data_IF_586682844261
#
_entry.id   IF_586682844261
#
_cell.length_a   1.000
_cell.length_b   1.000
_cell.length_c   1.000
_cell.angle_alpha   90.00
_cell.angle_beta   90.00
_cell.angle_gamma   90.00
#
_symmetry.space_group_name_H-M   'P 1'
#
loop_
_entity.id
_entity.type
_entity.pdbx_description
1 polymer ?
#
# COMPACT_ATOMS: atom_id res chain seq x y z
N UNK A 1 6.18 -17.79 -21.00
CA UNK A 1 5.43 -17.41 -19.74
C UNK A 1 4.53 -18.62 -19.05
N UNK A 2 5.36 -18.95 -18.01
CA UNK A 2 4.64 -19.84 -17.03
C UNK A 2 3.42 -19.16 -16.33
N UNK A 3 1.74 -19.80 -16.79
CA UNK A 3 0.79 -18.64 -16.07
C UNK A 3 1.00 -19.09 -14.57
N UNK A 4 0.92 -17.90 -13.99
CA UNK A 4 1.32 -18.33 -12.23
C UNK A 4 -0.42 -18.22 -12.03
N UNK A 5 -0.20 -19.59 -11.53
CA UNK A 5 -1.37 -20.03 -10.44
C UNK A 5 -2.12 -19.27 -10.01
N UNK A 6 -3.63 -18.67 -9.58
CA UNK A 6 -3.85 -17.57 -8.69
C UNK A 6 -3.93 -18.15 -7.28
N UNK A 7 -2.77 -17.86 -6.44
CA UNK A 7 -3.08 -18.84 -5.06
C UNK A 7 -4.49 -18.17 -4.49
N UNK A 8 -4.91 -18.90 -4.06
CA UNK A 8 -5.92 -18.95 -3.12
C UNK A 8 -5.55 -18.33 -1.85
N UNK A 9 -5.98 -17.44 -1.55
CA UNK A 9 -5.50 -16.67 -0.18
C UNK A 9 -6.65 -16.26 0.25
N UNK A 10 -6.45 -16.37 1.72
CA UNK A 10 -7.84 -15.87 2.90
C UNK A 10 -7.22 -14.75 3.04
N UNK A 11 -8.46 -13.61 3.51
CA UNK A 11 -8.34 -12.08 4.03
C UNK A 11 -8.40 -12.08 5.73
N UNK A 12 -7.66 -11.48 6.22
CA UNK A 12 -8.07 -11.00 7.42
C UNK A 12 -9.12 -10.59 7.72
N UNK A 13 -9.62 -9.48 7.21
CA UNK A 13 -10.71 -9.04 7.10
C UNK A 13 -11.61 -9.69 7.35
N UNK A 14 -11.52 -11.04 7.07
CA UNK A 14 -13.28 -12.08 6.64
C UNK A 14 -12.95 -12.79 8.02
N UNK A 15 -11.74 -12.81 8.41
CA UNK A 15 -11.81 -13.36 10.04
C UNK A 15 -12.08 -12.60 10.79
N UNK A 16 -11.90 -11.18 10.85
CA UNK A 16 -12.78 -10.26 12.08
C UNK A 16 -14.57 -9.94 11.50
N UNK A 17 -15.16 -10.47 10.25
CA UNK A 17 -16.05 -10.35 9.92
C UNK A 17 -16.60 -11.92 10.34
N UNK A 18 -16.12 -12.82 10.02
CA UNK A 18 -17.03 -13.88 10.08
C UNK A 18 -16.03 -15.45 10.43
N UNK A 19 -15.39 -14.57 11.98
CA UNK A 19 -14.77 -16.09 12.63
C UNK A 19 -15.41 -17.68 12.32
N UNK A 20 -16.90 -17.37 12.85
CA UNK A 20 -16.76 -19.17 13.06
C UNK A 20 -16.84 -20.16 11.37
N UNK A 21 -17.00 -19.44 10.58
CA UNK A 21 -16.65 -20.15 9.19
C UNK A 21 -15.34 -20.31 9.20
N UNK A 22 -14.08 -19.46 9.53
CA UNK A 22 -13.03 -19.71 9.37
C UNK A 22 -12.10 -20.57 11.02
N UNK A 23 -12.57 -20.59 12.35
CA UNK A 23 -12.65 -21.38 13.03
C UNK A 23 -12.18 -22.58 13.01
N UNK A 24 -10.85 -23.34 13.39
CA UNK A 24 -10.42 -24.58 13.54
C UNK A 24 -9.84 -25.11 11.72
N UNK A 25 -9.97 -23.92 10.94
CA UNK A 25 -9.54 -24.64 9.20
C UNK A 25 -8.18 -24.18 8.68
N UNK A 26 -8.14 -24.51 7.95
CA UNK A 26 -6.58 -24.70 7.22
C UNK A 26 -6.83 -23.14 6.76
N UNK A 27 -5.84 -21.64 6.69
CA UNK A 27 -6.02 -20.75 5.89
C UNK A 27 -4.89 -20.40 5.44
N UNK A 28 -4.90 -19.75 4.27
CA UNK A 28 -3.28 -19.27 3.67
C UNK A 28 -3.48 -17.77 4.17
N UNK A 29 -2.45 -16.68 4.39
CA UNK A 29 -2.46 -15.31 4.47
C UNK A 29 -1.66 -14.69 4.03
N UNK A 30 -1.12 -14.17 3.02
CA UNK A 30 -0.13 -13.06 2.69
C UNK A 30 0.08 -11.76 3.00
N UNK A 31 0.95 -11.37 3.69
CA UNK A 31 0.92 -10.16 4.51
C UNK A 31 2.61 -9.81 4.50
N UNK A 32 2.63 -8.88 5.42
CA UNK A 32 3.97 -7.72 5.82
C UNK A 32 4.01 -8.55 7.18
N UNK A 33 5.07 -8.66 7.83
CA UNK A 33 5.59 -8.80 9.20
C UNK A 33 5.60 -7.26 9.85
N UNK A 34 4.73 -7.04 10.60
CA UNK A 34 4.75 -5.41 11.41
C UNK A 34 5.63 -5.82 12.69
N UNK A 35 5.70 -6.94 12.94
CA UNK A 35 6.63 -7.53 14.70
C UNK A 35 6.78 -8.94 14.33
N UNK A 36 7.94 -9.56 14.63
CA UNK A 36 8.29 -10.47 14.96
C UNK A 36 9.38 -10.76 16.26
N UNK A 37 8.93 -11.73 16.80
CA UNK A 37 9.65 -12.20 18.46
C UNK A 37 9.46 -13.28 18.48
N UNK A 38 10.79 -13.93 18.84
CA UNK A 38 11.18 -15.00 19.28
C UNK A 38 11.36 -15.45 20.89
N UNK A 39 10.72 -16.99 20.87
CA UNK A 39 11.37 -17.09 22.69
C UNK A 39 11.75 -18.34 22.51
N UNK A 40 12.84 -19.01 22.23
CA UNK A 40 13.90 -20.40 22.23
C UNK A 40 13.24 -21.30 21.35
N UNK A 41 12.09 -21.45 21.73
CA UNK A 41 11.02 -22.67 21.18
C UNK A 41 9.85 -21.92 20.57
N UNK A 42 9.14 -20.84 20.44
CA UNK A 42 8.18 -20.64 20.30
C UNK A 42 8.14 -18.94 19.55
N UNK A 43 7.53 -18.60 18.37
CA UNK A 43 7.60 -17.10 17.55
C UNK A 43 6.67 -16.93 17.31
N UNK A 44 6.62 -15.52 17.13
CA UNK A 44 5.14 -14.55 17.23
C UNK A 44 5.20 -13.38 15.89
N UNK A 45 4.25 -13.64 14.76
CA UNK A 45 4.87 -12.97 14.29
C UNK A 45 3.46 -12.31 14.20
N UNK A 46 3.03 -10.44 14.61
CA UNK A 46 1.87 -9.77 13.83
C UNK A 46 1.93 -9.04 12.16
N UNK A 47 1.16 -9.97 11.46
CA UNK A 47 1.32 -10.16 9.70
C UNK A 47 -0.24 -9.23 9.65
N UNK A 48 -0.09 -8.59 8.98
CA UNK A 48 -0.99 -7.49 8.21
C UNK A 48 -1.13 -7.20 6.72
N UNK A 49 -2.10 -7.86 6.25
CA UNK A 49 -2.48 -8.27 4.41
C UNK A 49 -2.72 -6.61 3.99
N UNK A 50 -3.26 -5.97 4.79
CA UNK A 50 -3.74 -4.36 4.79
C UNK A 50 -5.48 -4.52 4.65
N UNK A 51 -5.95 -5.40 4.55
CA UNK A 51 -7.55 -5.55 4.61
C UNK A 51 -7.70 -5.14 5.78
N UNK A 52 -7.30 -5.42 7.13
CA UNK A 52 -7.75 -4.57 8.39
C UNK A 52 -6.74 -3.96 8.66
N UNK A 53 -7.19 -3.11 10.05
CA UNK A 53 -6.49 -2.08 10.70
C UNK A 53 -5.48 -3.25 11.58
N UNK A 54 -6.25 -3.91 11.99
CA UNK A 54 -5.58 -5.18 12.90
C UNK A 54 -4.92 -6.01 11.74
N UNK A 55 -3.80 -6.80 12.26
CA UNK A 55 -3.31 -7.97 12.06
C UNK A 55 -3.71 -9.08 12.20
N UNK A 56 -3.25 -9.99 12.02
CA UNK A 56 -3.34 -11.36 13.19
C UNK A 56 -1.98 -11.89 12.94
N UNK A 57 -2.33 -12.53 14.74
CA UNK A 57 -1.18 -13.22 15.37
C UNK A 57 -0.95 -14.50 14.57
N UNK A 58 0.66 -14.50 14.09
CA UNK A 58 0.73 -16.01 13.28
C UNK A 58 1.53 -16.32 14.86
N UNK A 59 1.36 -17.64 15.49
CA UNK A 59 2.36 -18.77 16.34
C UNK A 59 2.60 -19.23 15.13
N UNK A 60 4.26 -19.35 15.83
CA UNK A 60 5.16 -20.66 14.79
C UNK A 60 5.96 -21.28 15.79
N UNK A 61 6.22 -23.03 16.03
CA UNK A 61 7.27 -23.84 16.91
C UNK A 61 8.60 -23.96 16.14
N UNK A 62 9.41 -23.98 17.16
CA UNK A 62 10.79 -24.46 16.26
C UNK A 62 10.67 -26.38 16.63
N UNK A 63 10.39 -27.02 15.37
CA UNK A 63 10.50 -28.30 15.09
C UNK A 63 8.72 -28.67 14.60
N UNK A 64 8.22 -28.35 13.94
CA UNK A 64 7.34 -28.18 13.46
C UNK A 64 7.37 -27.28 12.19
N UNK A 65 7.80 -26.14 12.09
CA UNK A 65 8.73 -25.00 10.42
C UNK A 65 9.74 -25.53 10.99
N UNK A 66 10.30 -25.90 9.38
CA UNK A 66 11.61 -26.38 8.97
C UNK A 66 12.73 -25.19 9.06
N UNK A 67 11.90 -24.19 8.70
CA UNK A 67 12.92 -22.90 8.81
C UNK A 67 12.60 -21.89 9.97
N UNK A 68 12.45 -22.45 10.80
CA UNK A 68 12.24 -21.71 12.47
C UNK A 68 12.73 -20.29 12.13
N UNK A 69 14.51 -20.75 12.62
CA UNK A 69 15.47 -19.43 12.77
C UNK A 69 15.40 -18.52 11.59
N UNK A 70 15.38 -18.83 10.16
CA UNK A 70 15.06 -18.06 9.08
C UNK A 70 13.71 -17.22 9.30
N UNK A 71 12.86 -17.60 9.50
CA UNK A 71 11.70 -16.42 10.27
C UNK A 71 11.98 -16.06 11.26
N UNK A 72 12.03 -16.19 12.45
CA UNK A 72 12.63 -15.50 13.51
C UNK A 72 14.08 -14.43 13.24
N UNK A 73 14.72 -14.42 12.23
CA UNK A 73 15.38 -13.96 12.19
C UNK A 73 15.23 -12.81 11.24
N UNK A 74 13.67 -12.47 10.61
CA UNK A 74 13.28 -12.02 9.51
C UNK A 74 13.36 -10.10 10.44
N UNK A 75 13.37 -9.05 9.90
CA UNK A 75 12.98 -8.01 10.14
C UNK A 75 11.56 -7.16 9.70
N UNK A 76 10.78 -6.74 10.44
CA UNK A 76 10.24 -5.74 10.36
C UNK A 76 9.91 -5.30 8.52
N UNK A 77 8.29 -5.66 8.18
CA UNK A 77 8.43 -5.13 6.82
C UNK A 77 8.92 -6.26 5.92
N UNK A 78 9.05 -7.87 6.17
CA UNK A 78 9.59 -8.42 5.46
C UNK A 78 8.07 -9.50 4.95
N UNK A 79 8.01 -9.31 3.43
CA UNK A 79 6.62 -10.23 2.94
C UNK A 79 6.63 -11.65 2.99
N UNK A 80 5.72 -12.00 3.76
CA UNK A 80 5.28 -13.62 4.45
C UNK A 80 4.00 -14.16 3.72
N UNK A 81 4.55 -15.34 3.33
CA UNK A 81 2.85 -16.35 2.82
C UNK A 81 3.02 -17.31 4.36
N UNK A 82 1.86 -17.37 5.15
CA UNK A 82 1.80 -18.30 6.40
C UNK A 82 0.50 -18.82 5.58
N UNK A 83 0.56 -20.33 5.92
CA UNK A 83 -0.16 -21.34 5.85
C UNK A 83 -0.38 -21.91 7.48
N UNK A 84 -1.58 -22.05 8.05
CA UNK A 84 -1.70 -23.03 9.36
C UNK A 84 -3.25 -23.23 9.95
N UNK A 85 -3.46 -23.07 10.91
CA UNK A 85 -4.92 -23.52 11.54
C UNK A 85 -5.33 -22.26 12.30
N UNK A 86 -5.93 -22.02 11.89
CA UNK A 86 -6.99 -20.53 12.40
C UNK A 86 -7.61 -20.38 14.03
N UNK A 87 -7.54 -20.75 15.17
CA UNK A 87 -7.82 -20.61 16.55
C UNK A 87 -8.14 -19.44 17.09
N UNK A 88 -9.11 -19.48 17.50
CA UNK A 88 -10.26 -18.65 17.91
C UNK A 88 -9.37 -18.40 20.08
N UNK A 89 -9.02 -17.31 20.57
CA UNK A 89 -8.62 -16.99 21.39
C UNK A 89 -8.90 -16.01 22.21
N UNK A 90 -10.03 -16.72 22.76
CA UNK A 90 -11.19 -15.61 23.39
C UNK A 90 -10.74 -14.96 24.74
N UNK A 91 -9.61 -15.34 25.42
CA UNK A 91 -9.34 -14.94 26.69
C UNK A 91 -7.62 -14.11 26.38
N UNK A 92 -7.35 -14.10 24.89
CA UNK A 92 -6.16 -13.13 24.85
C UNK A 92 -6.64 -12.16 23.72
N UNK A 93 -5.75 -10.62 23.82
CA UNK A 93 -5.61 -9.67 23.45
C UNK A 93 -6.40 -9.55 22.15
N UNK A 94 -6.06 -10.36 21.53
CA UNK A 94 -6.90 -10.64 19.69
C UNK A 94 -7.64 -12.05 20.15
N UNK A 95 -8.75 -11.97 19.30
CA UNK A 95 -9.93 -12.87 19.12
C UNK A 95 -9.41 -14.40 18.40
N UNK A 96 -8.13 -14.35 17.52
CA UNK A 96 -8.41 -15.45 16.98
C UNK A 96 -6.57 -15.85 16.91
N UNK A 97 -5.82 -16.40 16.33
CA UNK A 97 -4.35 -16.49 15.89
C UNK A 97 -4.59 -17.56 15.20
N UNK A 98 -3.16 -17.79 13.92
CA UNK A 98 -3.03 -18.60 13.08
C UNK A 98 -1.96 -19.46 13.82
N UNK A 99 -2.19 -20.75 14.32
CA UNK A 99 -1.11 -22.30 13.99
C UNK A 99 -0.32 -22.18 12.72
N UNK A 100 1.33 -21.71 12.52
CA UNK A 100 1.44 -21.91 10.97
C UNK A 100 1.77 -23.26 10.97
N UNK A 101 2.00 -23.88 10.08
CA UNK A 101 2.13 -25.41 9.37
C UNK A 101 3.67 -25.35 8.70
N UNK A 102 3.69 -24.05 8.03
CA UNK A 102 4.25 -23.60 6.88
C UNK A 102 4.26 -22.12 6.58
N UNK A 103 5.73 -21.33 6.64
CA UNK A 103 5.70 -20.18 6.55
C UNK A 103 6.87 -19.88 5.51
N UNK A 104 6.44 -19.17 4.02
CA UNK A 104 7.02 -18.69 3.67
C UNK A 104 7.84 -17.04 3.10
N UNK A 105 9.04 -17.20 3.65
CA UNK A 105 9.58 -15.76 3.03
C UNK A 105 9.08 -15.44 1.17
N UNK A 106 8.55 -14.63 1.08
CA UNK A 106 8.01 -13.89 0.14
C UNK A 106 9.02 -13.05 -0.30
N UNK A 107 9.46 -12.34 0.52
CA UNK A 107 10.71 -10.95 0.46
C UNK A 107 11.34 -10.86 1.97
N UNK A 108 12.06 -11.08 1.41
CA UNK A 108 13.26 -9.91 3.22
C UNK A 108 13.35 -8.65 3.16
N UNK A 109 13.01 -8.23 4.59
CA UNK A 109 13.28 -6.97 4.66
C UNK A 109 14.68 -6.50 4.86
N UNK A 110 15.53 -5.20 4.89
CA UNK A 110 16.46 -4.89 5.20
C UNK A 110 16.33 -4.48 6.48
N UNK A 111 17.80 -4.78 7.49
CA UNK A 111 17.41 -3.83 9.02
C UNK A 111 17.22 -2.47 8.69
N UNK A 112 17.50 -1.91 7.79
CA UNK A 112 17.29 -0.10 7.51
C UNK A 112 15.97 -0.01 7.17
N UNK A 113 15.08 -0.81 7.25
CA UNK A 113 13.59 -0.71 6.98
C UNK A 113 13.32 0.63 7.57
N UNK A 114 12.54 1.31 7.16
CA UNK A 114 12.26 3.10 8.01
C UNK A 114 11.56 2.44 8.69
N UNK A 115 10.48 1.92 8.78
CA UNK A 115 8.66 1.76 9.47
C UNK A 115 9.46 1.04 10.54
N UNK A 116 10.32 0.97 11.39
CA UNK A 116 10.42 0.59 12.67
C UNK A 116 9.63 0.14 14.07
N UNK A 117 9.11 -0.65 14.98
CA UNK A 117 8.80 -0.83 15.42
C UNK A 117 8.87 0.53 16.94
N UNK A 118 8.48 1.72 16.43
CA UNK A 118 8.26 2.72 17.47
C UNK A 118 7.62 3.93 16.34
N UNK A 119 6.92 4.68 17.26
CA UNK A 119 6.46 5.69 17.24
C UNK A 119 6.85 6.84 15.85
N UNK A 120 6.56 6.84 14.82
CA UNK A 120 7.04 8.15 13.55
C UNK A 120 5.98 8.94 13.65
N UNK A 121 6.48 10.15 13.49
CA UNK A 121 6.52 11.42 13.19
C UNK A 121 5.91 11.84 12.24
N UNK A 122 4.47 12.93 11.72
CA UNK A 122 3.87 13.33 10.73
C UNK A 122 5.17 13.61 9.95
N UNK A 123 5.84 14.15 9.68
CA UNK A 123 7.21 15.11 9.20
C UNK A 123 7.82 14.45 8.67
N UNK A 124 8.50 12.93 9.61
CA UNK A 124 9.32 11.73 9.13
C UNK A 124 8.41 11.40 8.15
N UNK A 125 7.13 10.66 8.20
CA UNK A 125 6.60 9.65 6.83
C UNK A 125 6.26 10.90 6.22
N UNK A 126 6.54 12.15 5.61
CA UNK A 126 6.65 12.56 4.51
C UNK A 126 7.35 12.67 3.55
N UNK A 127 8.80 12.19 4.15
CA UNK A 127 9.90 12.05 3.73
C UNK A 127 9.90 10.91 3.56
N UNK A 128 9.37 9.97 3.86
CA UNK A 128 9.21 8.43 2.88
C UNK A 128 7.37 8.03 3.02
N UNK A 129 7.19 8.80 1.87
CA UNK A 129 5.37 9.26 1.36
C UNK A 129 5.12 7.69 0.81
N UNK A 130 6.13 6.66 0.08
CA UNK A 130 5.77 5.81 -0.94
C UNK A 130 5.25 4.78 0.32
N UNK A 131 6.11 4.94 1.30
CA UNK A 131 5.79 3.71 2.76
C UNK A 131 4.60 4.07 3.92
N UNK A 132 4.41 4.97 3.49
CA UNK A 132 3.69 5.77 5.20
C UNK A 132 2.24 5.57 4.90
N UNK A 133 1.71 4.83 3.91
CA UNK A 133 0.50 4.13 3.89
C UNK A 133 0.50 2.87 4.55
N UNK A 134 1.37 2.28 5.02
CA UNK A 134 2.05 1.22 6.07
C UNK A 134 1.38 1.45 7.57
N UNK A 135 1.31 2.84 7.78
CA UNK A 135 0.96 3.21 9.00
C UNK A 135 -0.57 3.35 9.47
N UNK A 136 -0.90 2.96 10.58
CA UNK A 136 -2.28 3.12 11.14
C UNK A 136 -2.84 4.50 10.62
N UNK A 137 -1.84 5.80 10.70
CA UNK A 137 -2.29 7.11 10.27
C UNK A 137 -2.76 6.99 9.55
N UNK A 138 -2.48 6.94 8.68
CA UNK A 138 -2.34 7.07 7.23
C UNK A 138 -3.36 6.02 6.63
N UNK A 139 -2.87 4.96 6.87
CA UNK A 139 -4.00 3.60 6.58
C UNK A 139 -5.62 3.99 6.86
N UNK A 140 -5.86 4.90 8.03
CA UNK A 140 -6.87 5.60 8.69
C UNK A 140 -7.46 6.76 7.41
N UNK A 141 -6.36 7.62 7.31
CA UNK A 141 -6.76 8.44 6.63
C UNK A 141 -7.22 8.40 5.19
N UNK A 142 -6.51 7.72 4.74
CA UNK A 142 -6.74 6.78 2.80
C UNK A 142 -7.90 6.33 2.78
N UNK A 143 -8.06 5.53 4.01
CA UNK A 143 -9.80 4.91 3.64
C UNK A 143 -10.86 5.88 3.54
N UNK A 144 -10.91 6.87 4.68
CA UNK A 144 -11.39 8.21 5.10
C UNK A 144 -11.45 8.91 3.61
N UNK A 145 -10.19 8.72 3.14
CA UNK A 145 -10.53 9.72 1.88
C UNK A 145 -10.51 8.82 0.40
N UNK A 146 -10.70 7.36 0.59
CA UNK A 146 -11.70 6.82 -0.51
C UNK A 146 -13.28 6.83 -0.12
N UNK A 147 -13.64 6.94 1.39
CA UNK A 147 -14.55 6.82 1.49
C UNK A 147 -15.78 7.96 1.29
N UNK A 148 -14.87 9.20 1.24
CA UNK A 148 -15.66 10.50 1.10
C UNK A 148 -15.46 10.92 -0.28
N UNK A 149 -14.61 10.61 -1.12
CA UNK A 149 -14.34 10.91 -2.59
C UNK A 149 -15.84 9.51 -2.92
N UNK A 150 -16.07 8.22 -3.05
CA UNK A 150 -17.18 7.72 -3.51
C UNK A 150 -18.25 8.04 -2.93
N UNK A 151 -18.27 8.59 -1.62
CA UNK A 151 -19.60 9.44 -1.27
C UNK A 151 -20.02 10.40 -1.94
N UNK A 152 -19.20 11.19 -2.07
CA UNK A 152 -19.02 12.46 -3.40
C UNK A 152 -19.74 12.06 -4.45
N UNK A 153 -18.96 11.10 -5.16
CA UNK A 153 -19.82 10.50 -6.49
C UNK A 153 -21.17 9.59 -6.21
N UNK A 154 -21.03 9.22 -5.33
CA UNK A 154 -22.18 8.53 -5.28
C UNK A 154 -23.49 9.52 -5.20
N UNK A 155 -23.20 10.60 -4.46
CA UNK A 155 -24.24 11.62 -4.46
C UNK A 155 -24.68 12.43 -5.17
N UNK A 156 -23.49 12.91 -6.49
CA UNK A 156 -23.80 13.08 -7.19
C UNK A 156 -24.42 12.27 -8.23
N UNK A 157 -24.34 10.88 -8.58
CA UNK A 157 -24.84 9.84 -9.52
C UNK A 157 -26.50 9.66 -8.88
N UNK A 158 -26.91 9.57 -7.73
CA UNK A 158 -28.03 9.55 -7.28
C UNK A 158 -29.24 10.91 -7.66
N UNK A 159 -28.36 11.81 -7.90
CA UNK A 159 -28.88 13.16 -8.11
C UNK A 159 -29.43 13.41 -9.83
N UNK A 160 -28.83 12.58 -10.52
CA UNK A 160 -29.05 12.28 -12.06
C UNK A 160 -27.88 13.30 -12.47
N UNK A 161 -26.46 13.63 -11.81
CA UNK A 161 -25.40 14.02 -12.37
C UNK A 161 -24.97 12.98 -13.77
N UNK A 162 -24.17 13.65 -14.34
CA UNK A 162 -23.24 12.67 -15.43
C UNK A 162 -22.17 12.97 -14.88
N UNK A 163 -21.10 12.36 -14.77
CA UNK A 163 -19.90 12.27 -14.48
C UNK A 163 -18.88 12.12 -15.65
N UNK A 164 -18.23 14.03 -15.94
CA UNK A 164 -18.07 13.81 -17.89
C UNK A 164 -16.78 14.05 -17.72
N UNK A 165 -15.47 13.43 -16.54
CA UNK A 165 -14.43 12.96 -16.54
C UNK A 165 -13.41 14.19 -17.86
N UNK A 166 -13.68 15.18 -17.62
CA UNK A 166 -12.75 16.12 -18.17
C UNK A 166 -11.27 15.83 -18.15
N UNK A 167 -10.94 16.60 -18.98
CA UNK A 167 -8.78 15.96 -19.11
C UNK A 167 -8.58 17.08 -17.86
N UNK A 168 -7.61 16.27 -16.86
CA UNK A 168 -6.63 16.95 -15.90
C UNK A 168 -5.62 18.57 -16.94
N UNK A 169 -5.77 17.91 -17.57
CA UNK A 169 -4.24 19.02 -18.36
C UNK A 169 -5.16 18.93 -19.44
N UNK A 170 -5.43 20.76 -20.02
CA UNK A 170 -5.91 21.84 -20.91
C UNK A 170 -5.09 23.04 -21.24
N UNK A 171 -4.79 23.19 -22.14
CA UNK A 171 -4.82 24.31 -23.17
C UNK A 171 -5.37 25.83 -22.51
N UNK A 172 -6.56 25.37 -22.24
CA UNK A 172 -7.57 26.77 -21.61
C UNK A 172 -7.30 26.89 -19.95
N UNK A 173 -7.25 28.32 -20.18
CA UNK A 173 -7.36 29.03 -18.73
C UNK A 173 -8.60 29.93 -18.92
N UNK A 174 -9.76 29.37 -18.24
CA UNK A 174 -11.42 29.48 -17.84
C UNK A 174 -10.88 30.83 -16.93
N UNK A 175 -10.52 31.30 -16.09
CA UNK A 175 -10.57 32.24 -15.38
C UNK A 175 -9.41 33.82 -15.17
N UNK A 176 -8.45 33.34 -15.71
CA UNK A 176 -7.33 33.99 -16.64
C UNK A 176 -6.57 34.55 -15.54
N UNK A 177 -6.37 34.37 -14.35
CA UNK A 177 -5.40 34.32 -12.81
C UNK A 177 -4.60 33.83 -12.46
N UNK A 178 -3.80 33.19 -13.72
CA UNK A 178 -2.65 32.46 -13.12
C UNK A 178 -1.54 31.60 -13.99
N UNK A 179 -0.56 31.53 -14.02
CA UNK A 179 0.23 31.68 -15.06
C UNK A 179 0.19 29.75 -15.45
N UNK A 180 0.73 29.45 -16.95
CA UNK A 180 0.17 28.08 -16.94
C UNK A 180 1.77 27.62 -16.39
N UNK A 181 1.87 25.82 -16.39
CA UNK A 181 2.32 25.10 -16.51
C UNK A 181 3.00 24.76 -17.66
N UNK A 182 4.54 24.82 -18.10
CA UNK A 182 4.66 24.43 -18.84
C UNK A 182 4.91 22.53 -19.08
N UNK A 183 4.56 21.74 -19.95
CA UNK A 183 4.61 20.24 -19.35
C UNK A 183 5.27 20.12 -21.12
N UNK A 184 6.63 19.70 -21.07
CA UNK A 184 7.62 19.45 -22.15
C UNK A 184 8.04 17.77 -21.80
N UNK A 185 8.44 17.22 -23.07
CA UNK A 185 9.55 16.07 -22.81
C UNK A 185 11.02 16.91 -23.23
N UNK A 186 11.10 18.13 -23.83
CA UNK A 186 12.11 18.49 -24.18
C UNK A 186 13.46 18.28 -22.98
N UNK A 187 15.07 18.03 -23.06
CA UNK A 187 16.02 18.44 -22.24
C UNK A 187 16.38 19.77 -22.30
N UNK A 188 15.67 20.89 -20.99
CA UNK A 188 15.92 21.88 -21.47
C UNK A 188 17.20 21.95 -21.12
N UNK A 189 17.80 21.52 -20.53
CA UNK A 189 19.68 21.66 -20.30
C UNK A 189 20.33 21.54 -21.54
N UNK A 190 20.38 20.42 -22.16
CA UNK A 190 20.76 20.07 -23.82
C UNK A 190 19.54 20.37 -24.80
N UNK A 191 19.47 21.55 -25.31
CA UNK A 191 18.38 22.19 -26.23
C UNK A 191 19.26 21.49 -27.65
N UNK A 192 18.43 20.67 -28.66
CA UNK A 192 18.96 20.73 -29.73
C UNK A 192 19.53 21.95 -30.60
N UNK A 193 21.01 21.82 -31.23
CA UNK A 193 21.15 23.43 -31.76
C UNK A 193 21.59 22.89 -32.97
N UNK A 194 21.22 23.99 -34.12
CA UNK A 194 21.45 24.29 -35.43
C UNK A 194 22.70 24.67 -35.69
N UNK A 195 23.88 24.37 -36.57
CA UNK A 195 25.02 24.75 -36.65
C UNK A 195 25.85 26.41 -36.33
N UNK A 196 24.38 27.13 -36.51
CA UNK A 196 24.76 28.53 -36.14
C UNK A 196 24.38 28.61 -34.51
N UNK A 197 24.37 27.51 -33.37
CA UNK A 197 24.21 27.50 -32.40
C UNK A 197 23.07 28.02 -31.81
N UNK A 198 22.27 28.35 -32.99
CA UNK A 198 20.37 28.84 -31.93
C UNK A 198 19.62 27.56 -32.06
N UNK A 199 18.81 27.14 -31.10
CA UNK A 199 17.80 26.49 -31.23
C UNK A 199 17.11 25.91 -32.53
N UNK A 200 17.17 24.57 -32.51
CA UNK A 200 16.47 23.79 -33.51
C UNK A 200 15.47 23.33 -33.08
N UNK A 201 14.61 24.19 -32.94
CA UNK A 201 12.59 24.11 -32.90
C UNK A 201 12.00 22.95 -33.67
N UNK A 202 12.55 22.44 -34.84
CA UNK A 202 12.17 21.23 -35.80
C UNK A 202 12.87 20.06 -34.65
N UNK A 203 13.45 19.92 -34.24
CA UNK A 203 14.18 18.97 -33.82
C UNK A 203 13.90 18.44 -32.19
N UNK A 204 13.54 19.66 -31.49
CA UNK A 204 12.88 20.37 -30.21
C UNK A 204 11.49 20.10 -30.40
N UNK A 205 11.23 18.83 -30.02
CA UNK A 205 9.63 17.60 -30.27
C UNK A 205 8.75 18.70 -29.52
N UNK A 206 7.88 19.26 -30.21
CA UNK A 206 6.28 19.36 -29.57
C UNK A 206 5.91 20.44 -27.87
N UNK A 207 5.78 21.37 -27.81
CA UNK A 207 5.11 21.95 -26.68
C UNK A 207 3.53 22.34 -26.85
N UNK A 208 3.38 21.49 -25.99
CA UNK A 208 1.88 21.65 -25.45
C UNK A 208 2.12 23.04 -23.94
N UNK A 209 1.08 24.08 -23.97
CA UNK A 209 1.27 25.02 -22.92
C UNK A 209 0.08 24.39 -22.50
N UNK A 210 0.18 23.50 -20.63
CA UNK A 210 -0.96 22.56 -20.55
C UNK A 210 -1.10 23.04 -19.10
N UNK A 211 -2.15 23.59 -18.61
CA UNK A 211 -2.64 23.55 -16.82
C UNK A 211 -2.94 22.50 -16.29
N UNK A 212 -2.41 22.11 -15.27
CA UNK A 212 -3.69 21.61 -14.13
C UNK A 212 -4.69 22.06 -13.83
N UNK A 213 -6.32 21.83 -14.34
CA UNK A 213 -7.19 22.12 -13.38
C UNK A 213 -7.07 21.72 -11.90
N UNK A 214 -6.89 23.05 -11.55
CA UNK A 214 -7.38 22.87 -10.00
C UNK A 214 -8.71 23.46 -9.71
N UNK A 215 -9.72 22.93 -9.28
CA UNK A 215 -10.92 22.97 -8.89
C UNK A 215 -10.95 23.41 -7.48
N UNK A 216 -10.23 24.79 -7.72
CA UNK A 216 -10.28 25.70 -6.24
C UNK A 216 -12.08 25.80 -5.80
N UNK A 217 -12.61 24.57 -4.57
CA UNK A 217 -13.76 24.40 -3.84
C UNK A 217 -13.46 25.81 -3.23
N UNK A 218 -13.34 26.61 -3.46
CA UNK A 218 -14.07 28.01 -2.30
C UNK A 218 -14.98 27.60 -1.95
N UNK A 219 -14.94 27.18 -0.31
CA UNK A 219 -16.09 27.08 0.93
C UNK A 219 -16.21 28.80 1.27
#
# INVERSE_FOLDING_TARGET
MVPRQSMKRDEVAAFYKDLPSYAGKTVTVCGWARSIRDSKALGFIDLNDGTSFKGVQVVFEDGKIENFKEIASQNVGAALRVTGTLLETPQAKQPFEIHASEIVVEGASSPEYPLQKKRHTVEFLRTIAHLRPRTNLYSAAYRVRSAAAFGIHKFFQENGFVYAHTPIITGSDCEGAGEMFQVTTLDLENLPKNEDGTVNYKEAVSYTHLRAHETTLHL
#
